data_IF_109232083634
#
_entry.id   IF_109232083634
#
_cell.length_a   1.000
_cell.length_b   1.000
_cell.length_c   1.000
_cell.angle_alpha   90.00
_cell.angle_beta   90.00
_cell.angle_gamma   90.00
#
_symmetry.space_group_name_H-M   'P 1'
#
loop_
_entity.id
_entity.type
_entity.pdbx_description
1 polymer ?
#
# COMPACT_ATOMS: atom_id res chain seq x y z
N UNK A 1 12.20 -22.46 -20.00
CA UNK A 1 12.14 -20.82 -19.75
C UNK A 1 10.92 -20.25 -20.38
N UNK A 2 10.11 -19.43 -19.92
CA UNK A 2 8.87 -18.73 -20.66
C UNK A 2 9.48 -17.26 -21.21
N UNK A 3 9.59 -17.21 -22.15
CA UNK A 3 9.90 -15.54 -23.14
C UNK A 3 8.76 -14.99 -22.99
N UNK A 4 8.74 -13.82 -21.92
CA UNK A 4 7.30 -12.88 -22.77
C UNK A 4 7.80 -11.87 -23.14
N UNK A 5 7.17 -11.45 -24.39
CA UNK A 5 7.11 -10.08 -25.13
C UNK A 5 6.61 -8.77 -24.49
N UNK A 6 7.33 -8.10 -24.48
CA UNK A 6 7.13 -6.54 -23.77
C UNK A 6 5.87 -6.25 -24.32
N UNK A 7 4.90 -6.15 -23.25
CA UNK A 7 3.96 -5.55 -23.79
C UNK A 7 4.23 -4.07 -22.69
N UNK A 8 4.39 -3.13 -23.71
CA UNK A 8 4.83 -1.70 -23.52
C UNK A 8 3.74 -0.73 -22.63
N UNK A 9 2.76 -1.07 -22.83
CA UNK A 9 1.49 -0.59 -22.28
C UNK A 9 0.47 -1.62 -22.08
N UNK A 10 -0.24 -1.04 -20.85
CA UNK A 10 -1.87 -2.14 -20.34
C UNK A 10 -1.16 -2.72 -19.76
N UNK A 11 -0.07 -2.83 -18.62
CA UNK A 11 0.07 -3.69 -17.33
C UNK A 11 0.19 -3.38 -16.28
N UNK A 12 -0.24 -4.16 -14.89
CA UNK A 12 -0.39 -3.27 -13.60
C UNK A 12 1.15 -4.01 -13.40
N UNK A 13 1.87 -3.29 -12.59
CA UNK A 13 3.14 -3.98 -11.56
C UNK A 13 2.23 -4.38 -9.74
N UNK A 14 2.36 -5.43 -9.57
CA UNK A 14 1.92 -6.33 -8.39
C UNK A 14 3.14 -6.42 -7.86
N UNK A 15 3.06 -6.34 -6.06
CA UNK A 15 3.29 -6.57 -5.26
C UNK A 15 3.89 -8.38 -5.61
N UNK A 16 5.07 -9.23 -5.57
CA UNK A 16 5.00 -10.72 -5.71
C UNK A 16 4.82 -10.93 -4.43
N UNK A 17 4.85 -10.67 -3.37
CA UNK A 17 4.14 -10.88 -2.30
C UNK A 17 2.77 -11.42 -1.94
N UNK A 18 1.85 -10.13 -2.65
CA UNK A 18 0.59 -10.32 -2.72
C UNK A 18 0.39 -11.45 -3.85
N UNK A 19 1.18 -11.52 -5.09
CA UNK A 19 0.94 -12.67 -5.76
C UNK A 19 0.84 -14.53 -5.52
N UNK A 20 2.15 -14.56 -4.20
CA UNK A 20 2.91 -15.57 -3.75
C UNK A 20 2.32 -16.15 -2.30
N UNK A 21 1.42 -15.11 -1.62
CA UNK A 21 0.70 -15.49 -0.23
C UNK A 21 -0.05 -16.22 -0.30
N UNK A 22 -0.09 -17.64 0.15
CA UNK A 22 -0.54 -18.76 0.83
C UNK A 22 -1.85 -18.48 1.50
N UNK A 23 -1.93 -17.80 2.43
CA UNK A 23 -2.94 -17.21 3.37
C UNK A 23 -4.31 -16.81 2.28
N UNK A 24 -3.56 -16.40 1.48
CA UNK A 24 -5.22 -15.59 0.25
C UNK A 24 -5.19 -16.94 -0.74
N UNK A 25 -6.61 -16.47 -0.44
CA UNK A 25 -7.12 -17.41 -2.00
C UNK A 25 -6.67 -17.25 -3.04
N UNK A 26 -7.00 -17.95 -4.42
CA UNK A 26 -6.15 -17.69 -5.98
C UNK A 26 -7.25 -16.34 -6.17
N UNK A 27 -8.43 -16.64 -5.69
CA UNK A 27 -9.47 -15.32 -5.98
C UNK A 27 -9.73 -14.25 -5.37
N UNK A 28 -9.17 -14.18 -4.33
CA UNK A 28 -8.88 -12.87 -3.82
C UNK A 28 -7.19 -11.94 -3.91
N UNK A 29 -6.51 -12.50 -4.62
CA UNK A 29 -5.37 -12.76 -5.01
C UNK A 29 -5.49 -12.00 -6.64
N UNK A 30 -6.49 -12.31 -7.49
CA UNK A 30 -6.90 -12.08 -9.03
C UNK A 30 -7.82 -10.36 -8.50
N UNK A 31 -8.56 -10.91 -7.42
CA UNK A 31 -9.66 -9.65 -7.28
C UNK A 31 -8.77 -8.11 -6.86
N UNK A 32 -7.83 -7.99 -6.07
CA UNK A 32 -6.76 -7.74 -5.97
C UNK A 32 -6.22 -7.02 -7.06
N UNK A 33 -5.56 -8.10 -7.82
CA UNK A 33 -4.70 -7.89 -9.62
C UNK A 33 -5.27 -7.22 -10.05
N UNK A 34 -6.76 -7.66 -10.43
CA UNK A 34 -7.68 -7.02 -11.16
C UNK A 34 -8.06 -5.06 -10.74
N UNK A 35 -8.41 -5.03 -9.43
CA UNK A 35 -8.39 -3.55 -8.72
C UNK A 35 -7.40 -2.61 -9.26
N UNK A 36 -6.58 -3.20 -8.96
CA UNK A 36 -5.05 -2.24 -9.23
C UNK A 36 -5.16 -1.76 -10.68
N UNK A 37 -5.91 -2.34 -11.70
CA UNK A 37 -5.73 -2.61 -13.02
C UNK A 37 -6.77 -0.94 -13.60
N UNK A 38 -7.44 -1.14 -12.48
CA UNK A 38 -8.34 0.20 -13.05
C UNK A 38 -7.57 1.47 -12.58
N UNK A 39 -8.02 3.05 -12.88
CA UNK A 39 -8.15 3.96 -12.38
C UNK A 39 -8.54 4.22 -11.15
N UNK A 40 -7.47 4.86 -10.35
CA UNK A 40 -7.28 5.76 -9.00
C UNK A 40 -8.75 5.95 -8.55
N UNK A 41 -9.76 6.73 -9.24
CA UNK A 41 -11.28 6.86 -10.04
C UNK A 41 -11.69 6.25 -9.77
N UNK A 42 -11.75 4.95 -9.38
CA UNK A 42 -12.81 4.06 -10.04
C UNK A 42 -13.15 3.13 -9.01
N UNK A 43 -14.51 3.24 -8.92
CA UNK A 43 -15.09 2.68 -7.69
C UNK A 43 -15.48 1.44 -8.28
N UNK A 44 -15.22 0.26 -7.05
CA UNK A 44 -15.68 -0.44 -7.46
C UNK A 44 -16.77 -1.37 -7.08
N UNK A 45 -17.26 -2.43 -8.17
CA UNK A 45 -18.47 -2.40 -8.47
C UNK A 45 -18.49 -4.11 -8.16
N UNK A 46 -18.90 -4.81 -6.63
CA UNK A 46 -19.06 -6.59 -6.99
C UNK A 46 -19.51 -6.88 -8.00
N UNK A 47 -20.94 -6.44 -8.81
CA UNK A 47 -21.12 -6.88 -9.61
C UNK A 47 -20.34 -6.82 -10.96
N UNK A 48 -19.89 -5.75 -11.25
CA UNK A 48 -18.35 -6.10 -12.39
C UNK A 48 -17.77 -6.98 -12.26
N UNK A 49 -17.16 -7.05 -10.80
CA UNK A 49 -16.08 -7.85 -10.54
C UNK A 49 -16.36 -9.31 -10.86
N UNK A 50 -17.96 -9.86 -10.43
CA UNK A 50 -18.09 -11.00 -10.22
C UNK A 50 -18.63 -11.36 -11.81
N UNK A 51 -18.74 -10.36 -12.92
CA UNK A 51 -18.62 -11.03 -13.72
C UNK A 51 -17.53 -11.14 -14.99
N UNK A 52 -16.06 -10.23 -14.63
CA UNK A 52 -14.53 -10.21 -14.73
C UNK A 52 -14.32 -11.54 -14.25
N UNK A 53 -14.51 -12.00 -12.98
CA UNK A 53 -13.46 -12.99 -12.87
C UNK A 53 -14.52 -14.42 -12.74
N UNK A 54 -15.80 -14.33 -13.69
CA UNK A 54 -16.69 -15.27 -13.90
C UNK A 54 -17.19 -15.94 -12.49
N UNK A 55 -17.46 -15.82 -11.43
CA UNK A 55 -17.63 -15.68 -9.94
C UNK A 55 -19.03 -15.19 -9.61
N UNK A 56 -19.73 -15.86 -8.62
CA UNK A 56 -20.87 -15.08 -7.68
C UNK A 56 -20.36 -13.76 -7.07
N UNK A 57 -21.42 -13.26 -7.28
CA UNK A 57 -21.16 -11.64 -6.23
C UNK A 57 -20.41 -12.61 -4.52
N UNK A 58 -21.43 -13.46 -4.05
CA UNK A 58 -20.70 -13.54 -2.69
C UNK A 58 -19.71 -14.07 -2.39
N UNK A 59 -18.55 -14.73 -3.77
CA UNK A 59 -17.67 -15.20 -4.01
C UNK A 59 -16.70 -14.01 -3.76
N UNK A 60 -17.25 -12.75 -4.85
CA UNK A 60 -16.66 -11.71 -4.79
C UNK A 60 -16.44 -11.13 -3.16
N UNK A 61 -17.62 -10.98 -2.42
CA UNK A 61 -17.58 -10.18 -1.28
C UNK A 61 -16.70 -11.25 -0.48
N UNK A 62 -16.52 -12.34 -0.29
CA UNK A 62 -15.54 -13.32 0.26
C UNK A 62 -13.86 -13.28 -0.01
N UNK A 63 -13.68 -13.09 -1.33
CA UNK A 63 -12.43 -12.61 -1.47
C UNK A 63 -12.25 -10.92 -1.11
N UNK A 64 -12.97 -9.80 -1.32
CA UNK A 64 -12.63 -8.79 -0.73
C UNK A 64 -12.27 -9.03 0.88
N UNK A 65 -13.49 -9.66 1.71
CA UNK A 65 -12.87 -9.95 2.89
C UNK A 65 -11.63 -10.73 3.28
N UNK A 66 -11.32 -11.62 2.29
CA UNK A 66 -10.33 -11.99 2.70
C UNK A 66 -8.87 -11.11 2.64
N UNK A 67 -9.01 -10.06 1.85
CA UNK A 67 -8.01 -8.92 1.69
C UNK A 67 -8.53 -8.15 3.03
N UNK A 68 -9.34 -7.63 3.39
CA UNK A 68 -9.85 -6.82 4.62
C UNK A 68 -8.96 -7.74 5.70
N UNK A 69 -9.39 -8.88 6.14
CA UNK A 69 -8.63 -9.76 7.11
C UNK A 69 -7.21 -9.57 7.26
N UNK A 70 -6.13 -9.61 6.30
CA UNK A 70 -5.03 -9.96 5.62
C UNK A 70 -4.44 -8.18 6.12
N UNK A 71 -5.78 -7.13 6.19
CA UNK A 71 -5.18 -5.78 6.27
C UNK A 71 -4.47 -5.33 5.19
N UNK A 72 -4.73 -6.01 4.01
CA UNK A 72 -4.37 -5.32 2.44
C UNK A 72 -5.50 -4.67 1.78
N UNK A 73 -6.76 -4.42 2.23
CA UNK A 73 -8.13 -3.94 2.11
C UNK A 73 -9.01 -3.28 3.22
N UNK A 74 -8.74 -1.46 3.51
CA UNK A 74 -10.10 -1.40 4.05
C UNK A 74 -11.15 -1.12 3.00
N UNK A 75 -12.15 -1.23 3.87
CA UNK A 75 -13.61 -1.42 3.65
C UNK A 75 -14.63 -0.71 3.99
N UNK A 76 -15.18 0.43 3.73
CA UNK A 76 -16.54 0.82 4.72
C UNK A 76 -17.68 1.07 3.69
N UNK A 77 -19.26 0.55 3.71
CA UNK A 77 -20.18 1.21 3.45
C UNK A 77 -20.78 2.50 4.00
N UNK A 78 -21.11 3.19 2.98
CA UNK A 78 -21.30 4.96 3.14
C UNK A 78 -22.70 4.51 3.96
N UNK A 79 -22.83 5.63 4.90
CA UNK A 79 -24.38 5.63 5.45
C UNK A 79 -24.86 7.22 5.54
N UNK A 80 -26.12 6.84 5.10
CA UNK A 80 -27.25 8.07 4.82
C UNK A 80 -26.97 9.48 6.22
N UNK A 81 -27.42 10.54 6.27
CA UNK A 81 -27.80 11.34 7.82
C UNK A 81 -28.69 10.63 8.68
N UNK A 82 -29.60 9.46 8.13
CA UNK A 82 -30.63 8.69 9.03
C UNK A 82 -29.84 7.68 9.71
N UNK A 83 -28.36 7.19 9.29
CA UNK A 83 -27.64 6.32 9.54
C UNK A 83 -28.08 4.70 8.87
N UNK A 84 -29.05 4.45 7.54
CA UNK A 84 -29.38 3.94 6.44
C UNK A 84 -27.92 3.68 5.72
N UNK A 85 -27.89 2.39 5.34
CA UNK A 85 -26.74 1.84 4.74
C UNK A 85 -26.82 2.46 2.96
N UNK A 86 -26.13 2.96 2.37
CA UNK A 86 -26.01 3.47 0.81
C UNK A 86 -25.78 2.30 -0.04
N UNK A 87 -25.91 2.60 -1.19
CA UNK A 87 -25.71 1.80 -2.39
C UNK A 87 -23.91 2.08 -2.36
N UNK A 88 -23.51 3.34 -2.07
CA UNK A 88 -21.97 3.71 -2.26
C UNK A 88 -20.70 3.15 -1.07
N UNK A 89 -20.18 2.42 -1.30
CA UNK A 89 -19.12 2.02 -0.62
C UNK A 89 -17.14 2.42 -1.00
N UNK A 90 -16.69 2.87 -0.03
CA UNK A 90 -15.18 3.32 -0.17
C UNK A 90 -14.15 2.06 0.35
N UNK A 91 -13.21 1.79 -0.47
CA UNK A 91 -12.20 1.14 -0.54
C UNK A 91 -11.06 1.70 -0.56
N UNK A 92 -9.89 1.48 0.11
CA UNK A 92 -8.70 1.61 0.39
C UNK A 92 -7.23 0.80 0.47
N UNK A 93 -7.08 0.63 -0.75
CA UNK A 93 -5.65 -0.23 -0.41
C UNK A 93 -4.87 -0.24 0.29
N UNK A 94 -3.92 -0.78 1.27
CA UNK A 94 -3.17 -0.40 1.91
C UNK A 94 -1.70 -0.44 0.90
N UNK A 95 -0.77 -0.06 0.77
CA UNK A 95 0.30 0.30 0.27
C UNK A 95 1.58 -0.53 1.14
N UNK A 96 1.50 -1.76 0.64
CA UNK A 96 2.81 -2.62 1.38
C UNK A 96 3.70 -2.41 1.15
N UNK A 97 3.99 -1.54 2.53
CA UNK A 97 5.35 -0.95 2.63
C UNK A 97 6.77 -2.01 2.35
N UNK A 98 7.24 -2.19 1.99
CA UNK A 98 8.77 -3.35 2.26
C UNK A 98 9.33 -2.66 3.08
N UNK A 99 8.86 -3.13 4.71
CA UNK A 99 9.65 -2.86 5.79
C UNK A 99 10.90 -4.20 5.21
N UNK A 100 12.40 -3.19 4.87
CA UNK A 100 13.05 -4.25 4.66
C UNK A 100 13.62 -4.60 6.35
N UNK A 101 13.72 -5.84 6.71
CA UNK A 101 14.02 -6.67 7.69
C UNK A 101 15.30 -6.36 8.47
N UNK A 102 16.21 -6.14 7.18
CA UNK A 102 17.19 -5.43 7.70
C UNK A 102 17.71 -4.25 8.45
N UNK A 103 17.10 -3.71 7.75
CA UNK A 103 16.84 -2.28 7.92
C UNK A 103 16.38 -1.86 9.34
N UNK A 104 14.79 -2.59 10.01
CA UNK A 104 14.33 -2.39 11.00
C UNK A 104 14.88 -3.16 11.98
N UNK A 105 16.07 -3.90 11.50
CA UNK A 105 17.07 -4.83 12.53
C UNK A 105 18.22 -3.53 13.56
N UNK A 106 18.90 -3.30 12.27
CA UNK A 106 19.91 -1.89 12.48
C UNK A 106 19.26 -0.95 13.26
N UNK A 107 18.07 -0.53 12.69
CA UNK A 107 17.30 0.98 13.29
C UNK A 107 16.86 0.46 14.92
N UNK A 108 16.09 -0.58 15.02
CA UNK A 108 16.15 -1.05 16.22
C UNK A 108 17.63 -1.32 17.23
N UNK A 109 18.32 -1.75 17.13
CA UNK A 109 19.70 -2.13 17.63
C UNK A 109 19.95 -0.52 17.95
N UNK A 110 20.10 0.25 16.77
CA UNK A 110 20.30 2.03 16.79
C UNK A 110 20.15 2.92 18.00
N UNK A 111 18.00 2.24 18.04
CA UNK A 111 17.63 2.74 19.31
C UNK A 111 17.99 2.36 20.43
N UNK A 112 18.12 1.56 21.21
CA UNK A 112 18.44 0.65 22.38
C UNK A 112 19.89 1.45 22.71
N UNK A 113 21.21 1.52 21.37
CA UNK A 113 21.92 2.46 21.78
C UNK A 113 21.92 3.94 22.29
N UNK A 114 20.97 4.25 21.84
CA UNK A 114 20.65 6.22 22.30
C UNK A 114 19.95 5.89 23.19
N UNK A 115 18.58 4.93 23.90
CA UNK A 115 18.23 5.13 24.93
C UNK A 115 19.36 4.79 26.10
N UNK A 116 20.39 4.09 25.90
CA UNK A 116 21.67 3.86 26.86
C UNK A 116 22.49 5.21 27.01
N UNK A 117 22.70 5.79 25.98
CA UNK A 117 23.22 7.63 25.61
C UNK A 117 22.37 8.25 26.49
N UNK A 118 21.21 8.46 26.00
CA UNK A 118 20.62 9.53 27.29
C UNK A 118 20.06 9.26 28.60
N UNK A 119 20.33 8.03 29.16
CA UNK A 119 20.65 8.61 30.55
C UNK A 119 22.08 8.26 31.21
N UNK A 120 22.99 9.18 30.52
CA UNK A 120 24.21 9.45 30.66
C UNK A 120 24.91 10.75 30.20
N UNK A 121 23.62 11.66 30.18
CA UNK A 121 23.45 12.91 29.68
C UNK A 121 22.34 13.97 30.29
N UNK A 122 21.71 13.57 31.44
CA UNK A 122 21.49 14.90 31.92
C UNK A 122 22.83 16.16 31.98
N UNK A 123 22.43 16.73 31.19
CA UNK A 123 22.81 18.70 31.12
C UNK A 123 22.44 19.37 30.21
N UNK A 124 21.64 20.06 29.63
CA UNK A 124 21.59 21.56 29.26
C UNK A 124 21.64 21.13 27.51
N UNK A 125 20.20 21.83 26.78
CA UNK A 125 19.60 23.29 27.02
C UNK A 125 18.58 22.58 25.59
N UNK A 126 17.14 23.33 25.87
CA UNK A 126 16.46 24.00 25.35
C UNK A 126 16.16 23.94 24.18
N UNK A 127 15.50 23.54 22.96
CA UNK A 127 14.79 23.83 22.03
C UNK A 127 14.51 24.64 21.32
N UNK A 128 15.16 25.01 20.19
CA UNK A 128 13.81 25.95 19.16
C UNK A 128 13.37 25.22 18.12
N UNK A 129 12.25 25.18 17.28
CA UNK A 129 11.64 24.62 16.26
C UNK A 129 12.07 25.53 14.84
N UNK A 130 11.78 25.18 13.59
CA UNK A 130 11.47 25.57 12.62
C UNK A 130 12.83 25.26 11.54
N UNK A 131 12.88 24.73 10.45
CA UNK A 131 12.06 25.04 9.00
C UNK A 131 11.80 23.94 8.05
N UNK A 132 10.78 23.91 7.41
CA UNK A 132 10.58 22.79 6.41
C UNK A 132 11.37 23.53 5.12
N UNK A 133 12.31 23.00 4.23
CA UNK A 133 12.88 22.75 2.99
C UNK A 133 13.52 22.27 2.53
N UNK A 134 13.54 21.21 1.86
CA UNK A 134 12.59 21.55 -0.23
C UNK A 134 12.08 20.45 -0.52
N UNK A 135 11.12 20.45 -1.39
CA UNK A 135 11.24 19.98 -2.58
C UNK A 135 12.04 19.76 -3.23
N UNK A 136 12.33 18.74 -4.07
CA UNK A 136 13.09 18.34 -5.00
C UNK A 136 13.13 19.57 -5.96
N UNK A 137 14.10 20.21 -6.46
CA UNK A 137 14.18 20.44 -7.97
C UNK A 137 15.40 19.87 -8.15
N UNK A 138 15.44 19.13 -9.01
CA UNK A 138 16.25 18.73 -10.60
C UNK A 138 16.67 20.10 -11.02
N UNK A 139 18.04 20.10 -11.07
CA UNK A 139 18.73 20.71 -12.64
C UNK A 139 19.99 20.52 -12.14
N UNK A 140 20.12 19.30 -13.18
CA UNK A 140 22.19 19.36 -14.00
C UNK A 140 22.00 20.38 -14.51
N UNK A 141 23.31 21.02 -13.47
CA UNK A 141 23.92 22.23 -14.16
C UNK A 141 25.45 22.41 -13.15
N UNK A 142 26.72 21.64 -13.43
CA UNK A 142 27.84 21.77 -14.15
C UNK A 142 28.62 20.60 -13.92
N UNK A 143 28.82 20.21 -15.16
CA UNK A 143 30.27 20.43 -15.89
C UNK A 143 30.31 21.90 -16.17
N UNK A 144 31.14 22.00 -14.73
CA UNK A 144 32.19 23.55 -15.31
C UNK A 144 33.17 23.25 -14.29
N UNK A 145 34.59 22.59 -15.23
CA UNK A 145 35.70 23.46 -15.20
C UNK A 145 36.25 23.34 -13.79
N UNK A 146 37.42 22.73 -13.24
CA UNK A 146 38.80 22.65 -13.74
C UNK A 146 39.70 21.67 -14.15
#
# INVERSE_FOLDING_TARGET
MIQKNQQLNNFTILSSDILRDKSLSMGARMFYALAQSFSDDWNINIKHFAKLLNVSEASVRKFRNELVNASLLAYSQVRDEKGKLTQESVYTFNTLEVVDFQYVSEKVERLDLVEQEATNTENVESYPFKHLSAYGYSSDLSNIII
#
